data_IF_038824309816
#
_entry.id   IF_038824309816
#
_cell.length_a   1.000
_cell.length_b   1.000
_cell.length_c   1.000
_cell.angle_alpha   90.00
_cell.angle_beta   90.00
_cell.angle_gamma   90.00
#
_symmetry.space_group_name_H-M   'P 1'
#
loop_
_entity.id
_entity.type
_entity.pdbx_description
1 polymer ?
#
# COMPACT_ATOMS: atom_id res chain seq x y z
N UNK A 1 20.65 6.59 7.67
CA UNK A 1 19.95 5.72 6.29
C UNK A 1 18.60 5.34 6.47
N UNK A 2 17.90 6.10 5.96
CA UNK A 2 16.21 6.27 5.88
C UNK A 2 15.91 4.63 5.09
N UNK A 3 15.44 3.68 5.52
CA UNK A 3 15.16 1.84 4.74
C UNK A 3 13.42 3.00 3.62
N UNK A 4 14.09 2.61 1.91
CA UNK A 4 13.05 2.54 1.19
C UNK A 4 11.58 1.98 1.49
N UNK A 5 11.52 1.43 2.36
CA UNK A 5 10.06 0.74 2.92
C UNK A 5 9.35 1.44 3.72
N UNK A 6 10.37 2.76 4.50
CA UNK A 6 9.53 3.80 5.29
C UNK A 6 9.20 4.54 5.02
N UNK A 7 9.50 5.23 3.63
CA UNK A 7 9.55 6.13 3.09
C UNK A 7 8.78 5.94 2.05
N UNK A 8 8.06 4.50 1.84
CA UNK A 8 6.81 3.81 1.23
C UNK A 8 5.93 3.75 2.16
N UNK A 9 6.06 3.74 3.24
CA UNK A 9 4.58 3.84 4.01
C UNK A 9 4.72 4.90 4.70
N UNK A 10 5.71 6.29 5.08
CA UNK A 10 5.44 7.14 4.98
C UNK A 10 4.33 8.07 3.97
N UNK A 11 4.40 7.51 2.73
CA UNK A 11 3.38 8.01 1.74
C UNK A 11 2.29 7.61 1.82
N UNK A 12 1.63 6.11 2.46
CA UNK A 12 0.68 5.21 1.92
C UNK A 12 -0.04 5.94 3.44
N UNK A 13 0.88 6.64 4.60
CA UNK A 13 0.24 7.47 5.86
C UNK A 13 -0.36 8.86 5.62
N UNK A 14 0.52 9.59 4.67
CA UNK A 14 0.85 10.73 4.67
C UNK A 14 -0.33 11.51 3.26
N UNK A 15 -0.78 9.70 2.47
CA UNK A 15 -1.63 10.53 1.31
C UNK A 15 -2.88 10.73 1.29
N UNK A 16 -3.27 12.13 0.40
CA UNK A 16 -4.52 11.85 0.93
C UNK A 16 -5.65 11.45 -0.31
N UNK A 17 -4.93 10.66 -1.14
CA UNK A 17 -5.48 9.44 -1.67
C UNK A 17 -5.91 8.47 -1.06
N UNK A 18 -7.45 8.35 -0.60
CA UNK A 18 -7.80 7.28 -0.46
C UNK A 18 -7.45 6.07 -1.05
N UNK A 19 -6.80 5.27 -0.10
CA UNK A 19 -6.63 3.99 -1.33
C UNK A 19 -7.97 2.72 -1.86
N UNK A 20 -7.76 2.40 -2.64
CA UNK A 20 -8.70 1.11 -3.28
C UNK A 20 -8.49 0.08 -2.57
N UNK A 21 -9.68 -0.31 -2.09
CA UNK A 21 -9.76 -1.51 -1.09
C UNK A 21 -10.84 -2.98 -1.43
N UNK A 22 -9.69 -3.85 -1.37
CA UNK A 22 -10.71 -5.01 -1.94
C UNK A 22 -10.54 -6.02 -0.81
N UNK A 23 -11.45 -7.03 -0.68
CA UNK A 23 -11.35 -7.96 -0.28
C UNK A 23 -10.21 -9.16 -0.95
N UNK A 24 -9.05 -9.74 0.01
CA UNK A 24 -8.21 -10.67 -0.62
C UNK A 24 -8.87 -12.10 -1.28
N UNK A 25 -9.02 -11.98 -2.31
CA UNK A 25 -9.45 -13.08 -3.11
C UNK A 25 -9.40 -14.93 -2.82
N UNK A 26 -7.66 -14.58 -2.35
CA UNK A 26 -7.12 -16.34 -1.67
C UNK A 26 -7.39 -16.40 -0.22
N UNK A 27 -7.56 -15.20 0.59
CA UNK A 27 -7.42 -15.34 1.93
C UNK A 27 -8.89 -14.47 2.09
N UNK A 28 -10.25 -14.95 2.92
CA UNK A 28 -11.04 -14.02 2.87
C UNK A 28 -10.98 -12.89 4.36
N UNK A 29 -10.13 -13.76 5.11
CA UNK A 29 -9.70 -13.10 6.35
C UNK A 29 -8.92 -11.24 6.35
N UNK A 30 -8.52 -11.20 5.01
CA UNK A 30 -7.53 -9.85 4.77
C UNK A 30 -8.06 -8.77 3.91
N UNK A 31 -8.10 -7.79 4.24
CA UNK A 31 -8.12 -7.08 2.39
C UNK A 31 -6.99 -6.25 2.65
N UNK A 32 -7.10 -5.78 1.12
CA UNK A 32 -5.71 -5.53 0.11
C UNK A 32 -6.13 -4.02 -0.04
N UNK A 33 -5.00 -3.20 0.43
CA UNK A 33 -5.16 -1.95 0.51
C UNK A 33 -4.05 -1.50 -1.07
N UNK A 34 -4.78 -1.13 -1.67
CA UNK A 34 -3.91 -0.12 -2.79
C UNK A 34 -3.45 1.26 -2.87
N UNK A 35 -2.26 2.08 -2.80
CA UNK A 35 -2.23 3.42 -2.68
C UNK A 35 -1.56 3.94 -4.22
N UNK A 36 -1.78 4.49 -4.62
CA UNK A 36 -1.03 5.34 -5.90
C UNK A 36 0.01 6.62 -5.57
N UNK A 37 1.34 6.53 -5.71
CA UNK A 37 2.03 7.14 -5.16
C UNK A 37 2.64 7.95 -6.74
N UNK A 38 3.18 8.49 -6.50
CA UNK A 38 4.35 9.55 -7.58
C UNK A 38 5.57 9.95 -7.25
N UNK A 39 6.55 9.65 -8.21
CA UNK A 39 7.85 9.92 -7.83
C UNK A 39 8.17 11.50 -8.19
N UNK A 40 9.27 12.07 -7.74
CA UNK A 40 9.87 13.20 -8.22
C UNK A 40 9.92 13.51 -9.87
N UNK A 41 10.36 12.42 -10.29
CA UNK A 41 10.11 12.36 -11.76
C UNK A 41 9.07 12.12 -12.52
N UNK A 42 7.63 12.40 -11.69
CA UNK A 42 6.44 12.21 -11.93
C UNK A 42 6.00 10.93 -12.45
N UNK A 43 6.84 9.58 -12.01
CA UNK A 43 6.02 8.22 -12.84
C UNK A 43 5.27 7.78 -10.97
N UNK A 44 4.12 7.18 -11.63
CA UNK A 44 3.36 6.92 -10.72
C UNK A 44 3.81 4.82 -10.32
N UNK A 45 3.80 4.95 -9.04
CA UNK A 45 3.54 3.58 -8.62
C UNK A 45 2.70 3.47 -7.44
N UNK A 46 2.70 1.68 -7.26
CA UNK A 46 1.71 1.31 -6.27
C UNK A 46 2.43 0.96 -5.40
N UNK A 47 1.82 1.11 -4.06
CA UNK A 47 2.16 0.45 -2.83
C UNK A 47 0.27 -0.64 -2.65
N UNK A 48 0.75 -1.62 -2.24
CA UNK A 48 0.22 -2.75 -1.49
C UNK A 48 -0.02 -2.85 -0.01
N UNK A 49 -0.37 -3.25 0.41
CA UNK A 49 -0.89 -3.45 2.13
C UNK A 49 -2.03 -4.36 2.28
N UNK A 50 -1.57 -5.14 2.93
CA UNK A 50 -2.81 -6.53 3.58
C UNK A 50 -2.99 -5.53 4.44
N UNK A 51 -4.24 -5.31 5.32
CA UNK A 51 -4.91 -5.67 6.36
C UNK A 51 -5.68 -7.17 7.28
N UNK A 52 -5.45 -7.69 8.46
CA UNK A 52 -5.76 -8.89 8.37
C UNK A 52 -7.25 -8.23 8.98
N UNK A 53 -8.36 -8.86 9.17
CA UNK A 53 -9.68 -8.40 9.73
C UNK A 53 -9.92 -8.53 10.82
N UNK A 54 -9.37 -9.27 11.18
CA UNK A 54 -9.43 -9.76 13.14
C UNK A 54 -8.58 -9.00 14.01
N UNK A 55 -7.37 -8.26 13.71
CA UNK A 55 -6.54 -7.37 14.38
C UNK A 55 -6.06 -6.30 13.90
N UNK A 56 -6.49 -5.88 12.88
CA UNK A 56 -6.71 -4.70 12.12
C UNK A 56 -5.28 -4.31 12.21
N UNK A 57 -3.95 -5.56 11.64
CA UNK A 57 -2.92 -4.96 11.73
C UNK A 57 -2.34 -5.08 10.12
N UNK A 58 -1.80 -4.01 9.84
CA UNK A 58 -1.40 -3.95 8.64
C UNK A 58 -0.23 -4.18 8.17
N UNK A 59 0.31 -4.80 7.24
CA UNK A 59 1.27 -5.86 6.36
C UNK A 59 1.64 -5.12 5.09
N UNK A 60 2.97 -4.26 5.14
CA UNK A 60 3.35 -3.94 3.78
C UNK A 60 3.68 -5.35 3.14
N UNK A 61 3.10 -5.20 1.37
CA UNK A 61 2.95 -6.42 0.51
C UNK A 61 4.16 -6.28 -0.46
N UNK A 62 4.02 -4.97 -1.00
CA UNK A 62 4.66 -4.54 -2.21
C UNK A 62 4.29 -3.13 -2.79
N UNK A 63 5.62 -3.27 -3.95
CA UNK A 63 5.92 -1.60 -4.45
C UNK A 63 5.96 -1.94 -5.90
N UNK A 64 5.39 -0.96 -7.02
CA UNK A 64 5.30 -1.79 -8.14
C UNK A 64 4.86 -0.56 -8.89
N UNK A 65 4.88 -0.94 -10.28
CA UNK A 65 5.14 0.91 -11.02
C UNK A 65 3.25 -0.04 -11.89
N UNK A 66 2.92 0.94 -12.32
CA UNK A 66 1.91 1.03 -13.24
C UNK A 66 2.32 -0.36 -14.15
N UNK A 67 1.03 -0.82 -14.73
CA UNK A 67 1.94 -1.54 -16.02
C UNK A 67 1.35 -0.80 -17.49
#
# INVERSE_FOLDING_TARGET
MKNQAESNLELAKNSRNRPASKENPNKRGEILHRFAGLTRDKEVFFVQIKEDKKGKKKYFMSCFPPE
#
